data_IF_619874830208
#
_entry.id   IF_619874830208
#
_cell.length_a   1.000
_cell.length_b   1.000
_cell.length_c   1.000
_cell.angle_alpha   90.00
_cell.angle_beta   90.00
_cell.angle_gamma   90.00
#
_symmetry.space_group_name_H-M   'P 1'
#
loop_
_entity.id
_entity.type
_entity.pdbx_description
1 polymer ?
#
# COMPACT_ATOMS: atom_id res chain seq x y z
N UNK A 1 -36.04 40.51 36.43
CA UNK A 1 -36.32 40.14 35.20
C UNK A 1 -34.26 39.92 34.59
N UNK A 2 -33.71 38.85 34.43
CA UNK A 2 -32.91 38.41 33.99
C UNK A 2 -32.44 38.62 32.43
N UNK A 3 -31.30 39.51 32.10
CA UNK A 3 -31.52 39.80 31.24
C UNK A 3 -31.45 38.91 29.96
N UNK A 4 -31.70 38.72 28.92
CA UNK A 4 -31.94 37.62 28.12
C UNK A 4 -30.91 36.89 26.86
N UNK A 5 -30.12 37.80 27.08
CA UNK A 5 -28.51 38.00 26.10
C UNK A 5 -27.49 37.34 26.89
N UNK A 6 -27.86 37.28 27.95
CA UNK A 6 -26.04 36.60 28.28
C UNK A 6 -25.72 35.04 28.52
N UNK A 7 -27.25 33.76 28.30
CA UNK A 7 -26.92 32.89 27.65
C UNK A 7 -26.58 32.80 26.07
N UNK A 8 -26.29 33.62 25.50
CA UNK A 8 -26.02 33.08 24.00
C UNK A 8 -24.82 33.16 23.78
N UNK A 9 -23.87 33.43 24.74
CA UNK A 9 -21.78 33.86 24.55
C UNK A 9 -21.87 32.33 25.09
N UNK A 10 -21.80 31.33 26.20
CA UNK A 10 -21.63 30.41 26.75
C UNK A 10 -22.33 29.19 25.66
N UNK A 11 -23.25 29.67 24.72
CA UNK A 11 -23.71 28.83 23.98
C UNK A 11 -23.15 28.64 22.39
N UNK A 12 -22.84 29.86 22.40
CA UNK A 12 -21.48 29.73 21.23
C UNK A 12 -20.19 29.12 21.27
N UNK A 13 -20.07 29.59 22.52
CA UNK A 13 -18.06 29.06 22.77
C UNK A 13 -18.57 27.47 23.07
N UNK A 14 -19.73 26.57 23.34
CA UNK A 14 -19.68 25.62 23.55
C UNK A 14 -19.90 24.69 22.14
N UNK A 15 -20.56 25.04 21.46
CA UNK A 15 -20.87 25.08 19.79
C UNK A 15 -19.51 25.49 19.10
N UNK A 16 -18.69 26.60 19.52
CA UNK A 16 -17.30 26.70 19.11
C UNK A 16 -16.35 25.52 19.19
N UNK A 17 -16.29 24.91 20.47
CA UNK A 17 -15.51 23.87 21.18
C UNK A 17 -16.18 22.55 20.33
N UNK A 18 -17.45 22.76 20.19
CA UNK A 18 -17.39 21.33 19.57
C UNK A 18 -17.08 21.29 17.90
N UNK A 19 -17.27 22.60 17.31
CA UNK A 19 -16.72 22.41 15.41
C UNK A 19 -15.68 22.32 15.37
N UNK A 20 -14.59 22.23 16.54
CA UNK A 20 -12.97 22.18 16.81
C UNK A 20 -12.27 20.38 16.73
N UNK A 21 -13.49 19.46 16.54
CA UNK A 21 -13.17 18.23 16.94
C UNK A 21 -12.90 17.92 15.33
N UNK A 22 -12.19 18.43 14.99
CA UNK A 22 -10.89 17.74 13.71
C UNK A 22 -10.03 16.96 14.12
N UNK A 23 -10.76 15.58 13.93
CA UNK A 23 -9.22 14.33 14.28
C UNK A 23 -8.45 14.25 12.93
N UNK A 24 -7.34 14.61 12.54
CA UNK A 24 -6.38 14.59 11.68
C UNK A 24 -6.58 12.63 11.87
N UNK A 25 -7.19 12.18 10.46
CA UNK A 25 -6.94 11.10 10.22
C UNK A 25 -5.90 10.42 9.07
N UNK A 26 -4.79 10.47 9.66
CA UNK A 26 -3.52 9.74 8.84
C UNK A 26 -4.09 8.58 7.62
N UNK A 27 -3.78 9.32 6.20
CA UNK A 27 -4.09 8.21 5.37
C UNK A 27 -3.44 7.43 4.77
N UNK A 28 -3.79 6.00 5.54
CA UNK A 28 -2.58 5.06 5.40
C UNK A 28 -2.71 4.02 4.00
N UNK A 29 -2.12 4.41 2.84
CA UNK A 29 -2.79 3.70 1.79
C UNK A 29 -1.44 3.44 0.98
N UNK A 30 -1.32 2.18 0.50
CA UNK A 30 -0.38 2.25 -0.66
C UNK A 30 -1.29 1.98 -2.03
N UNK A 31 -0.47 2.10 -2.80
CA UNK A 31 -1.28 2.30 -4.55
C UNK A 31 -0.03 1.13 -5.30
N UNK A 32 -0.42 0.20 -6.13
CA UNK A 32 0.33 -0.65 -6.57
C UNK A 32 -0.49 -0.92 -8.15
N UNK A 33 0.74 -1.27 -8.97
CA UNK A 33 0.23 -0.58 -10.15
C UNK A 33 0.56 -2.50 -11.18
N UNK A 34 0.29 -3.13 -12.00
CA UNK A 34 0.48 -4.48 -12.37
C UNK A 34 -0.24 -4.45 -13.36
N UNK A 35 1.28 -4.25 -14.39
CA UNK A 35 0.51 -4.28 -15.66
C UNK A 35 1.06 -5.65 -16.54
N UNK A 36 0.57 -6.06 -17.63
CA UNK A 36 0.94 -7.24 -18.20
C UNK A 36 1.10 -6.25 -19.76
N UNK A 37 2.76 -6.67 -19.90
CA UNK A 37 3.25 -5.83 -21.00
C UNK A 37 3.65 -7.46 -21.84
N UNK A 38 2.43 -7.76 -22.93
CA UNK A 38 2.07 -8.62 -23.54
C UNK A 38 3.27 -8.97 -24.75
N UNK A 39 4.19 -8.25 -25.12
CA UNK A 39 5.30 -7.65 -25.69
C UNK A 39 6.56 -8.44 -25.38
N UNK A 40 6.61 -8.45 -24.06
CA UNK A 40 7.69 -8.66 -23.48
C UNK A 40 7.35 -9.79 -22.47
N UNK A 41 6.31 -10.48 -22.45
CA UNK A 41 5.65 -11.60 -21.80
C UNK A 41 5.79 -11.77 -20.54
N UNK A 42 5.67 -10.34 -19.69
CA UNK A 42 5.98 -10.35 -18.75
C UNK A 42 4.87 -9.32 -17.78
N UNK A 43 4.94 -9.61 -16.64
CA UNK A 43 3.88 -8.62 -15.83
C UNK A 43 5.18 -7.82 -14.80
N UNK A 44 4.59 -6.44 -15.16
CA UNK A 44 5.45 -5.52 -14.56
C UNK A 44 5.09 -5.03 -13.14
N UNK A 45 5.17 -4.39 -11.96
CA UNK A 45 4.53 -3.84 -10.89
C UNK A 45 5.34 -2.86 -10.49
N UNK A 46 4.99 -1.81 -10.20
CA UNK A 46 5.11 -0.98 -9.35
C UNK A 46 4.49 -0.22 -8.21
N UNK A 47 4.59 -0.26 -7.03
CA UNK A 47 4.19 0.17 -5.74
C UNK A 47 4.82 0.89 -5.27
N UNK A 48 3.98 2.42 -5.11
CA UNK A 48 4.49 2.93 -3.89
C UNK A 48 3.63 2.86 -2.26
N UNK A 49 4.41 3.09 -1.57
CA UNK A 49 4.10 2.92 0.14
C UNK A 49 4.90 4.37 0.73
N UNK A 50 4.61 4.67 1.86
CA UNK A 50 4.97 5.63 2.29
C UNK A 50 6.07 4.77 3.60
N UNK A 51 7.15 5.71 3.44
CA UNK A 51 9.08 5.08 4.13
C UNK A 51 8.24 4.73 5.11
N UNK A 52 8.04 5.93 6.50
CA UNK A 52 7.63 5.65 8.04
C UNK A 52 6.74 4.56 7.92
N UNK A 53 5.63 4.50 7.02
CA UNK A 53 4.96 3.06 7.65
C UNK A 53 5.39 2.10 7.12
N UNK A 54 6.10 1.76 6.14
CA UNK A 54 7.11 0.82 5.85
C UNK A 54 8.46 0.68 6.69
N UNK A 55 9.11 1.22 7.12
CA UNK A 55 9.97 1.11 8.40
C UNK A 55 9.33 0.38 9.99
N UNK A 56 8.31 1.25 9.96
CA UNK A 56 7.25 0.91 11.04
C UNK A 56 6.86 -0.80 10.82
N UNK A 57 6.49 -0.96 9.42
CA UNK A 57 5.73 -2.33 9.46
C UNK A 57 6.60 -3.62 9.28
N UNK A 58 8.11 -3.36 8.88
CA UNK A 58 9.50 -3.95 9.10
C UNK A 58 10.01 -4.41 10.27
N UNK A 59 9.69 -3.30 11.22
CA UNK A 59 10.00 -3.54 12.88
C UNK A 59 9.40 -4.19 13.58
N UNK A 60 7.72 -4.15 13.02
CA UNK A 60 7.01 -4.50 14.52
C UNK A 60 7.10 -6.40 13.67
N UNK A 61 7.01 -6.56 12.32
CA UNK A 61 6.74 -7.69 11.89
C UNK A 61 8.04 -8.54 11.95
N UNK A 62 9.65 -7.89 11.91
CA UNK A 62 11.05 -8.58 12.33
C UNK A 62 11.76 -8.27 13.88
N UNK A 63 10.97 -7.24 14.11
CA UNK A 63 11.56 -6.46 15.56
C UNK A 63 13.18 -6.56 14.95
N UNK A 64 13.23 -5.61 14.19
CA UNK A 64 14.39 -5.14 13.35
C UNK A 64 14.20 -3.66 13.20
N UNK A 65 14.88 -2.56 13.08
CA UNK A 65 14.69 -1.54 12.77
C UNK A 65 15.27 -1.50 11.31
N UNK A 66 15.03 -0.46 10.59
CA UNK A 66 15.46 -0.52 9.18
C UNK A 66 15.73 1.20 9.00
N UNK A 67 16.19 1.37 8.14
CA UNK A 67 16.71 3.21 7.62
C UNK A 67 16.75 3.04 6.12
N UNK A 68 15.03 2.26 5.59
CA UNK A 68 15.15 1.93 4.17
C UNK A 68 14.54 3.50 3.58
N UNK A 69 15.11 3.94 2.14
CA UNK A 69 14.53 5.22 1.91
C UNK A 69 15.22 6.30 2.61
N UNK A 70 16.38 6.04 3.45
CA UNK A 70 17.14 7.23 3.68
C UNK A 70 18.99 7.09 3.40
N UNK A 71 19.72 8.18 3.68
CA UNK A 71 20.99 7.84 3.89
C UNK A 71 21.76 6.86 4.42
N UNK A 72 20.93 6.35 5.26
CA UNK A 72 21.35 5.34 6.59
C UNK A 72 21.19 3.78 6.15
N UNK A 73 20.33 3.63 4.88
CA UNK A 73 20.25 2.59 4.52
C UNK A 73 21.20 1.40 4.27
N UNK A 74 21.00 0.70 4.66
CA UNK A 74 21.85 -0.67 4.76
C UNK A 74 21.42 -1.62 3.63
N UNK A 75 22.45 -2.91 3.08
CA UNK A 75 22.15 -3.50 2.49
C UNK A 75 21.36 -4.83 2.96
N UNK A 76 21.53 -5.37 4.23
CA UNK A 76 20.48 -5.97 5.28
C UNK A 76 19.04 -4.81 5.07
N UNK A 77 18.90 -3.72 5.08
CA UNK A 77 17.44 -3.19 5.23
C UNK A 77 17.36 -3.47 3.62
N UNK A 78 17.57 -2.92 2.36
CA UNK A 78 16.79 -3.40 1.40
C UNK A 78 16.84 -5.06 1.27
N UNK A 79 17.55 -6.20 1.90
CA UNK A 79 17.15 -7.58 1.26
C UNK A 79 15.78 -7.84 3.00
N UNK A 80 15.73 -7.08 3.99
CA UNK A 80 14.42 -7.20 4.72
C UNK A 80 13.37 -6.58 3.62
N UNK A 81 13.61 -5.52 3.08
CA UNK A 81 12.57 -4.97 2.29
C UNK A 81 11.83 -5.65 1.31
N UNK A 82 13.08 -6.47 0.07
CA UNK A 82 12.35 -7.24 -0.35
C UNK A 82 11.76 -9.15 0.20
N UNK A 83 12.33 -9.53 1.22
CA UNK A 83 12.00 -10.56 2.03
C UNK A 83 10.15 -9.88 2.37
N UNK A 84 10.23 -8.48 2.84
CA UNK A 84 8.76 -7.92 3.39
C UNK A 84 7.71 -7.75 1.86
N UNK A 85 8.28 -7.82 0.87
CA UNK A 85 7.45 -7.33 -0.06
C UNK A 85 6.91 -8.63 -0.68
N UNK A 86 8.15 -9.77 -1.04
CA UNK A 86 7.98 -11.21 -1.17
C UNK A 86 6.71 -11.93 -0.39
N UNK A 87 6.85 -11.62 0.92
CA UNK A 87 5.68 -12.14 1.65
C UNK A 87 4.23 -11.95 2.22
N UNK A 88 4.41 -10.50 1.69
CA UNK A 88 2.71 -9.86 2.07
C UNK A 88 2.88 -9.09 0.68
N UNK A 89 2.86 -9.48 -1.04
CA UNK A 89 2.32 -9.09 -2.21
C UNK A 89 2.73 -10.40 -2.92
N UNK A 90 1.65 -11.30 -3.33
CA UNK A 90 1.63 -12.75 -4.24
C UNK A 90 1.27 -12.42 -5.17
N UNK A 91 1.54 -13.36 -6.18
CA UNK A 91 0.65 -13.38 -7.87
C UNK A 91 0.74 -14.62 -8.50
N UNK A 92 -0.60 -15.19 -8.24
CA UNK A 92 -0.53 -16.60 -9.37
C UNK A 92 -1.04 -16.17 -10.57
N UNK A 93 -0.47 -17.00 -11.73
CA UNK A 93 -1.12 -16.71 -12.89
C UNK A 93 -1.80 -18.35 -13.14
N UNK A 94 -2.79 -18.30 -13.69
CA UNK A 94 -3.69 -19.61 -14.03
C UNK A 94 -3.51 -20.72 -12.58
N UNK A 95 -3.90 -20.34 -11.51
CA UNK A 95 -3.46 -20.93 -9.95
C UNK A 95 -2.25 -21.43 -9.90
N UNK A 96 -0.91 -20.87 -10.67
CA UNK A 96 0.62 -21.52 -10.71
C UNK A 96 1.11 -19.92 -9.81
N UNK A 97 1.48 -20.21 -8.63
CA UNK A 97 2.52 -19.08 -8.01
C UNK A 97 3.89 -18.64 -8.92
N UNK A 98 3.90 -17.47 -9.30
CA UNK A 98 5.07 -16.92 -9.80
C UNK A 98 5.93 -15.97 -8.97
N UNK A 99 7.38 -16.49 -8.92
CA UNK A 99 8.33 -15.54 -8.34
C UNK A 99 8.44 -13.99 -8.95
N UNK A 100 7.96 -13.04 -8.00
CA UNK A 100 8.30 -11.77 -8.50
C UNK A 100 9.47 -11.46 -8.02
N UNK A 101 10.11 -10.51 -8.86
CA UNK A 101 11.66 -10.18 -9.22
C UNK A 101 12.27 -8.45 -8.98
N UNK A 102 12.70 -8.27 -7.60
CA UNK A 102 12.59 -7.00 -7.47
C UNK A 102 13.83 -6.24 -8.37
N UNK A 103 13.84 -5.53 -8.83
CA UNK A 103 14.32 -4.60 -9.66
C UNK A 103 15.62 -3.40 -9.19
N UNK A 104 14.36 -2.61 -8.41
CA UNK A 104 15.15 -1.11 -8.07
C UNK A 104 14.06 -0.64 -6.99
N UNK A 105 14.35 0.29 -6.38
CA UNK A 105 13.48 1.82 -6.16
C UNK A 105 14.15 2.84 -5.66
N UNK A 106 13.18 3.59 -5.68
CA UNK A 106 13.88 5.34 -5.42
C UNK A 106 12.43 6.04 -4.41
N UNK A 107 12.88 6.89 -4.09
CA UNK A 107 12.25 7.74 -3.15
C UNK A 107 11.70 8.97 -3.82
N UNK A 108 10.48 8.84 -3.49
CA UNK A 108 9.60 9.91 -4.63
C UNK A 108 9.19 10.80 -3.35
N UNK A 109 9.34 12.44 -3.82
CA UNK A 109 8.62 13.16 -2.41
C UNK A 109 9.19 13.22 -1.17
N UNK A 110 10.32 12.88 -1.19
CA UNK A 110 11.05 12.38 0.26
C UNK A 110 10.50 11.33 1.18
N UNK A 111 9.36 10.79 1.30
CA UNK A 111 8.54 10.25 2.43
C UNK A 111 7.79 9.07 1.42
N UNK A 112 7.43 9.06 -0.14
CA UNK A 112 7.21 7.65 -0.83
C UNK A 112 8.15 7.06 -1.60
N UNK A 113 8.74 5.36 -0.73
CA UNK A 113 9.01 4.36 -1.80
C UNK A 113 8.51 3.92 -2.98
N UNK A 114 8.83 4.29 -3.97
CA UNK A 114 8.67 3.79 -5.14
C UNK A 114 9.43 2.30 -5.78
N UNK A 115 8.86 0.85 -5.88
CA UNK A 115 9.45 -0.59 -5.97
C UNK A 115 9.18 -0.71 -7.47
N UNK A 116 10.19 -1.43 -7.84
CA UNK A 116 10.09 -1.63 -9.97
C UNK A 116 10.05 -3.04 -9.76
N UNK A 117 9.48 -3.97 -9.65
CA UNK A 117 8.88 -5.37 -9.76
C UNK A 117 8.31 -6.06 -11.06
N UNK A 118 9.18 -7.43 -11.56
CA UNK A 118 8.55 -7.87 -12.50
C UNK A 118 8.34 -9.64 -12.01
N UNK A 119 7.18 -10.18 -13.06
CA UNK A 119 7.07 -11.94 -12.99
C UNK A 119 7.65 -11.86 -14.52
N UNK A 120 8.77 -12.70 -15.38
CA UNK A 120 8.82 -13.04 -16.48
C UNK A 120 7.86 -14.29 -16.94
N UNK A 121 8.48 -14.63 -18.17
CA UNK A 121 7.68 -15.57 -18.73
C UNK A 121 6.09 -15.96 -18.72
N UNK A 122 5.49 -15.25 -18.89
CA UNK A 122 3.98 -14.58 -18.39
C UNK A 122 3.83 -14.93 -19.84
N UNK A 123 3.22 -15.84 -20.47
CA UNK A 123 2.43 -16.05 -21.35
C UNK A 123 0.76 -15.04 -21.34
N UNK A 124 0.24 -15.32 -22.20
CA UNK A 124 -1.52 -15.05 -22.29
C UNK A 124 -1.87 -15.67 -21.20
N UNK A 125 -2.93 -15.37 -20.32
CA UNK A 125 -3.12 -16.16 -19.32
C UNK A 125 -4.95 -16.10 -19.28
N UNK A 126 -5.80 -16.56 -18.26
CA UNK A 126 -7.08 -16.36 -18.31
C UNK A 126 -7.54 -15.85 -16.74
N UNK A 127 -6.41 -16.38 -15.86
CA UNK A 127 -6.84 -15.97 -14.42
C UNK A 127 -5.14 -15.38 -13.96
N UNK A 128 -5.18 -14.37 -12.65
CA UNK A 128 -4.60 -13.49 -12.32
C UNK A 128 -5.16 -13.86 -10.73
N UNK A 129 -4.60 -13.97 -9.82
CA UNK A 129 -5.10 -14.03 -8.29
C UNK A 129 -3.53 -13.38 -7.58
N UNK A 130 -4.25 -11.68 -7.09
CA UNK A 130 -3.47 -11.23 -6.37
C UNK A 130 -4.02 -10.84 -5.05
N UNK A 131 -2.73 -11.54 -4.37
CA UNK A 131 -3.01 -11.27 -2.44
C UNK A 131 -1.99 -10.13 -2.34
N UNK A 132 -2.34 -8.96 -1.39
CA UNK A 132 -1.97 -7.78 -1.34
C UNK A 132 -2.18 -7.66 0.05
N UNK A 133 -1.09 -7.98 0.93
CA UNK A 133 -1.39 -7.67 2.51
C UNK A 133 -0.57 -6.30 3.41
N UNK A 134 0.45 -5.90 2.12
CA UNK A 134 1.85 -4.76 2.64
C UNK A 134 0.79 -4.36 3.75
N UNK A 135 1.67 -3.67 4.71
CA UNK A 135 1.53 -3.14 6.26
C UNK A 135 -0.02 -2.99 6.60
N UNK A 136 -0.76 -4.03 6.39
CA UNK A 136 -1.99 -4.51 7.25
C UNK A 136 -2.05 -5.48 8.61
N UNK A 137 -0.46 -6.18 8.54
CA UNK A 137 -0.52 -6.80 10.01
C UNK A 137 0.12 -5.04 10.74
N UNK A 138 0.59 -4.39 10.25
CA UNK A 138 1.54 -3.22 11.16
C UNK A 138 -0.17 -2.13 11.31
N UNK A 139 -1.04 -1.86 10.12
CA UNK A 139 -2.10 -0.99 10.76
C UNK A 139 -3.42 -1.60 10.27
N UNK A 140 -4.28 -2.08 11.27
CA UNK A 140 -5.83 -2.72 10.22
C UNK A 140 -6.14 -1.64 10.00
N UNK A 141 -5.91 -0.53 9.32
CA UNK A 141 -6.94 0.54 8.60
C UNK A 141 -5.74 0.45 7.22
N UNK A 142 -4.68 0.48 7.35
CA UNK A 142 -4.62 0.02 6.10
C UNK A 142 -5.34 -0.51 4.70
N UNK A 143 -5.00 0.25 3.52
CA UNK A 143 -5.65 0.15 2.64
C UNK A 143 -4.86 0.22 1.18
N UNK A 144 -4.74 -1.60 0.63
CA UNK A 144 -3.98 -1.15 -0.80
C UNK A 144 -4.58 -1.38 -1.76
N UNK A 145 -5.00 -0.25 -2.55
CA UNK A 145 -5.71 0.18 -3.75
C UNK A 145 -4.50 -0.65 -4.66
N UNK A 146 -4.97 -1.66 -5.97
CA UNK A 146 -3.93 -2.40 -6.93
C UNK A 146 -5.01 -1.71 -8.21
N UNK A 147 -4.01 -1.58 -9.50
CA UNK A 147 -4.65 -1.04 -10.60
C UNK A 147 -4.03 -2.08 -10.97
N UNK A 148 -5.08 -2.68 -11.86
CA UNK A 148 -4.42 -4.07 -12.82
C UNK A 148 -4.68 -3.27 -14.35
N UNK A 149 -3.56 -4.03 -15.27
CA UNK A 149 -4.06 -3.48 -16.69
C UNK A 149 -3.71 -4.68 -17.71
N UNK A 150 -4.55 -5.62 -17.96
CA UNK A 150 -4.54 -6.70 -18.98
C UNK A 150 -5.32 -6.58 -20.20
N UNK A 151 -4.53 -7.13 -21.50
CA UNK A 151 -5.31 -7.13 -22.56
C UNK A 151 -6.27 -5.86 -22.71
N UNK A 152 -5.92 -5.26 -22.77
CA UNK A 152 -6.75 -4.01 -22.52
C UNK A 152 -7.54 -3.73 -21.78
N UNK A 153 -7.79 -3.79 -20.54
CA UNK A 153 -8.89 -3.59 -20.00
C UNK A 153 -8.10 -3.81 -18.55
N UNK A 154 -8.53 -2.65 -17.98
CA UNK A 154 -8.04 -2.18 -16.09
C UNK A 154 -8.96 -2.36 -15.13
N UNK A 155 -8.78 -2.82 -14.56
CA UNK A 155 -9.47 -3.13 -13.14
C UNK A 155 -9.00 -2.54 -11.93
N UNK A 156 -9.44 -2.22 -10.70
CA UNK A 156 -8.80 -2.23 -9.88
C UNK A 156 -9.92 -2.51 -8.29
N UNK A 157 -8.37 -2.96 -7.30
CA UNK A 157 -9.15 -3.97 -6.47
C UNK A 157 -8.87 -3.00 -4.71
N UNK A 158 -9.30 -2.71 -4.19
CA UNK A 158 -9.26 -2.62 -3.06
C UNK A 158 -8.75 -3.88 -2.49
N UNK A 159 -7.63 -3.71 -1.35
CA UNK A 159 -7.47 -4.69 -0.33
C UNK A 159 -7.07 -4.20 0.89
N UNK A 160 -7.95 -4.67 2.17
CA UNK A 160 -7.85 -4.24 3.12
C UNK A 160 -7.66 -5.84 4.34
N UNK A 161 -7.77 -5.65 5.74
CA UNK A 161 -7.60 -6.66 6.70
C UNK A 161 -8.37 -7.54 6.17
N UNK A 162 -10.42 -7.47 5.76
CA UNK A 162 -10.70 -8.46 5.50
C UNK A 162 -10.76 -8.99 4.02
N UNK A 163 -10.22 -8.31 3.44
CA UNK A 163 -10.39 -8.62 1.80
C UNK A 163 -8.36 -8.44 1.73
N UNK A 164 -8.06 -9.26 1.14
CA UNK A 164 -6.31 -9.42 1.34
C UNK A 164 -5.80 -10.40 -0.01
N UNK A 165 -7.37 -10.57 -1.00
CA UNK A 165 -6.90 -11.61 -2.02
C UNK A 165 -8.21 -11.91 -2.95
N UNK A 166 -7.73 -11.51 -4.53
CA UNK A 166 -8.84 -11.57 -5.51
C UNK A 166 -8.36 -12.49 -6.48
N UNK A 167 -9.40 -12.85 -7.19
CA UNK A 167 -9.27 -13.82 -8.32
C UNK A 167 -9.72 -12.62 -9.91
N UNK A 168 -8.92 -12.41 -10.39
CA UNK A 168 -9.66 -11.81 -11.52
C UNK A 168 -9.56 -12.75 -13.01
N UNK A 169 -10.24 -12.96 -13.72
CA UNK A 169 -11.02 -13.46 -15.49
C UNK A 169 -11.09 -12.59 -16.22
N UNK A 170 -9.97 -13.28 -17.35
CA UNK A 170 -9.82 -12.31 -18.38
C UNK A 170 -10.49 -13.38 -19.60
#
# INVERSE_FOLDING_TARGET
MLPKNRLIYPLLGLLFLSLSAFTFHKFYMGVFQVNYAAEKKMIQITSRIFVDDLNNGIEKKYHKKTNIGTEKETQADVDLLKKYLSENFTIKINGQSKPITFLSKEVESDDVLVCYSRIKDVEKFKTIEISNSILVDWNTEQQNITHITAFGVKRSVLFTESSRKELLKY
#
